data_IF_564814975569
#
_entry.id   IF_564814975569
#
_cell.length_a   1.000
_cell.length_b   1.000
_cell.length_c   1.000
_cell.angle_alpha   90.00
_cell.angle_beta   90.00
_cell.angle_gamma   90.00
#
_symmetry.space_group_name_H-M   'P 1'
#
loop_
_entity.id
_entity.type
_entity.pdbx_description
1 polymer ?
2 non-polymer ?
3 non-polymer ?
4 water ?
#
# COMPACT_ATOMS: atom_id res chain seq x y z
N UNK A 1 13.58 4.08 -22.42
CA UNK A 1 13.99 3.82 -21.01
C UNK A 1 14.99 2.66 -20.96
N UNK A 2 15.85 2.64 -19.94
CA UNK A 2 16.83 1.57 -19.80
C UNK A 2 16.22 0.40 -19.05
N UNK A 3 17.01 -0.66 -18.85
CA UNK A 3 16.54 -1.85 -18.14
C UNK A 3 16.10 -1.49 -16.74
N UNK A 4 15.08 -2.20 -16.22
CA UNK A 4 14.54 -1.96 -14.87
C UNK A 4 15.59 -1.73 -13.81
N UNK A 5 16.51 -2.68 -13.65
CA UNK A 5 17.57 -2.57 -12.65
C UNK A 5 18.45 -1.32 -12.82
N UNK A 6 18.76 -0.96 -14.05
CA UNK A 6 19.58 0.22 -14.27
C UNK A 6 18.79 1.50 -13.98
N UNK A 7 17.50 1.51 -14.31
CA UNK A 7 16.68 2.69 -14.04
C UNK A 7 16.59 2.90 -12.52
N UNK A 8 16.39 1.81 -11.79
CA UNK A 8 16.32 1.88 -10.33
C UNK A 8 17.58 2.55 -9.78
N UNK A 9 18.75 2.09 -10.23
CA UNK A 9 20.03 2.64 -9.79
C UNK A 9 20.13 4.11 -10.16
N UNK A 10 19.69 4.46 -11.35
CA UNK A 10 19.71 5.85 -11.81
C UNK A 10 18.86 6.73 -10.89
N UNK A 11 17.74 6.19 -10.41
CA UNK A 11 16.87 6.93 -9.50
C UNK A 11 17.57 7.23 -8.18
N UNK A 12 18.34 6.27 -7.66
CA UNK A 12 19.06 6.50 -6.40
C UNK A 12 20.13 7.58 -6.60
N UNK A 13 20.81 7.50 -7.73
CA UNK A 13 21.84 8.46 -8.06
C UNK A 13 21.26 9.87 -8.18
N UNK A 14 20.11 9.98 -8.85
CA UNK A 14 19.49 11.29 -9.02
C UNK A 14 18.77 11.81 -7.77
N UNK A 15 18.25 10.92 -6.95
CA UNK A 15 17.54 11.33 -5.74
C UNK A 15 18.41 11.45 -4.48
N UNK A 16 19.55 10.76 -4.50
CA UNK A 16 20.46 10.72 -3.36
C UNK A 16 19.83 9.98 -2.20
N UNK A 17 18.81 9.16 -2.51
CA UNK A 17 18.15 8.39 -1.46
C UNK A 17 18.14 6.90 -1.76
N UNK A 18 17.62 6.10 -0.81
CA UNK A 18 17.52 4.65 -1.02
C UNK A 18 16.20 4.27 -1.68
N UNK A 19 16.29 3.39 -2.68
CA UNK A 19 15.11 2.88 -3.37
C UNK A 19 15.01 1.40 -3.03
N UNK A 20 13.80 0.95 -2.75
CA UNK A 20 13.57 -0.46 -2.43
C UNK A 20 12.55 -0.94 -3.45
N UNK A 21 12.83 -2.05 -4.12
CA UNK A 21 11.91 -2.51 -5.14
C UNK A 21 11.77 -4.01 -5.32
N UNK A 22 10.55 -4.42 -5.65
CA UNK A 22 10.23 -5.81 -5.92
C UNK A 22 9.19 -5.88 -7.05
N UNK A 23 9.42 -6.77 -7.99
CA UNK A 23 8.52 -7.00 -9.11
C UNK A 23 8.25 -8.49 -8.98
N UNK A 24 7.00 -8.85 -8.76
CA UNK A 24 6.63 -10.24 -8.54
C UNK A 24 5.38 -10.72 -9.29
N UNK A 25 5.46 -11.95 -9.82
CA UNK A 25 4.33 -12.55 -10.51
C UNK A 25 3.24 -12.78 -9.46
N UNK A 26 2.07 -12.15 -9.63
CA UNK A 26 0.99 -12.29 -8.66
C UNK A 26 0.49 -13.72 -8.43
N UNK A 27 0.32 -14.47 -9.52
CA UNK A 27 -0.20 -15.82 -9.41
C UNK A 27 0.76 -16.83 -8.80
N UNK A 28 2.05 -16.72 -9.11
CA UNK A 28 3.02 -17.68 -8.58
C UNK A 28 3.98 -17.20 -7.51
N UNK A 29 4.21 -15.89 -7.44
CA UNK A 29 5.15 -15.37 -6.45
C UNK A 29 6.59 -15.38 -6.98
N UNK A 30 6.76 -15.60 -8.28
CA UNK A 30 8.10 -15.60 -8.88
C UNK A 30 8.67 -14.18 -8.78
N UNK A 31 9.88 -14.04 -8.24
CA UNK A 31 10.49 -12.71 -8.12
C UNK A 31 11.33 -12.40 -9.37
N UNK A 32 10.98 -11.32 -10.08
CA UNK A 32 11.72 -10.94 -11.28
C UNK A 32 12.81 -9.89 -11.01
N UNK A 33 12.47 -8.87 -10.24
CA UNK A 33 13.43 -7.82 -9.90
C UNK A 33 13.40 -7.64 -8.37
N UNK A 34 14.58 -7.52 -7.78
CA UNK A 34 14.70 -7.33 -6.34
C UNK A 34 15.89 -6.43 -6.09
N UNK A 35 15.63 -5.25 -5.51
CA UNK A 35 16.66 -4.29 -5.20
C UNK A 35 16.43 -3.80 -3.78
N UNK A 36 17.40 -4.05 -2.89
CA UNK A 36 17.27 -3.67 -1.49
C UNK A 36 15.94 -4.23 -1.00
N UNK A 37 15.60 -5.43 -1.50
CA UNK A 37 14.35 -6.10 -1.16
C UNK A 37 14.22 -6.46 0.31
N UNK A 38 15.34 -6.62 1.01
CA UNK A 38 15.30 -6.97 2.42
C UNK A 38 15.66 -5.80 3.32
N UNK A 39 15.72 -4.60 2.75
CA UNK A 39 16.02 -3.41 3.55
C UNK A 39 14.69 -2.80 4.00
N UNK A 40 14.69 -2.16 5.17
CA UNK A 40 13.51 -1.52 5.73
C UNK A 40 13.14 -0.16 5.17
N UNK A 41 11.84 0.03 4.92
CA UNK A 41 11.30 1.30 4.42
C UNK A 41 9.99 1.59 5.13
N UNK A 42 9.71 2.88 5.40
CA UNK A 42 8.45 3.21 6.07
C UNK A 42 7.29 2.85 5.15
N UNK A 43 6.24 2.23 5.70
CA UNK A 43 5.09 1.85 4.87
C UNK A 43 4.23 3.05 4.49
N UNK A 44 4.12 4.00 5.41
CA UNK A 44 3.31 5.17 5.17
C UNK A 44 1.88 4.69 4.92
N UNK A 45 1.15 5.35 4.03
CA UNK A 45 -0.24 4.99 3.76
C UNK A 45 -0.45 3.64 3.08
N UNK A 46 0.61 3.00 2.59
CA UNK A 46 0.43 1.70 1.95
C UNK A 46 0.01 0.65 2.97
N UNK A 47 0.15 0.97 4.26
CA UNK A 47 -0.22 0.03 5.32
C UNK A 47 -1.74 -0.17 5.34
N UNK A 48 -2.49 0.77 4.78
CA UNK A 48 -3.94 0.66 4.78
C UNK A 48 -4.47 -0.57 4.04
N UNK A 49 -3.68 -1.09 3.10
CA UNK A 49 -4.11 -2.28 2.38
C UNK A 49 -4.04 -3.48 3.33
N UNK A 50 -2.94 -3.58 4.07
CA UNK A 50 -2.77 -4.69 5.01
C UNK A 50 -3.83 -4.56 6.12
N UNK A 51 -4.05 -3.34 6.58
CA UNK A 51 -5.05 -3.05 7.60
C UNK A 51 -6.41 -3.64 7.19
N UNK A 52 -6.85 -3.35 5.98
CA UNK A 52 -8.14 -3.86 5.52
C UNK A 52 -8.11 -5.35 5.24
N UNK A 53 -6.91 -5.91 5.04
CA UNK A 53 -6.83 -7.34 4.84
C UNK A 53 -7.17 -7.98 6.18
N UNK A 54 -6.68 -7.37 7.26
CA UNK A 54 -6.94 -7.88 8.61
C UNK A 54 -8.43 -7.74 8.96
N UNK A 55 -9.04 -6.65 8.50
CA UNK A 55 -10.46 -6.42 8.73
C UNK A 55 -11.28 -7.50 8.03
N UNK A 56 -10.93 -7.79 6.78
CA UNK A 56 -11.63 -8.81 6.01
C UNK A 56 -11.48 -10.18 6.69
N UNK A 57 -10.31 -10.42 7.28
CA UNK A 57 -10.09 -11.68 7.95
C UNK A 57 -11.09 -11.81 9.09
N UNK A 58 -11.32 -10.72 9.82
CA UNK A 58 -12.27 -10.74 10.92
C UNK A 58 -13.68 -10.97 10.36
N UNK A 59 -14.00 -10.40 9.21
CA UNK A 59 -15.33 -10.60 8.60
C UNK A 59 -15.48 -12.08 8.25
N UNK A 60 -14.47 -12.65 7.61
CA UNK A 60 -14.51 -14.07 7.23
C UNK A 60 -14.75 -14.92 8.47
N UNK A 61 -14.11 -14.56 9.57
CA UNK A 61 -14.23 -15.31 10.83
C UNK A 61 -15.57 -15.10 11.49
N UNK A 62 -16.36 -14.15 11.00
CA UNK A 62 -17.67 -13.89 11.59
C UNK A 62 -17.58 -12.99 12.80
N UNK A 63 -16.44 -12.32 12.96
CA UNK A 63 -16.27 -11.41 14.10
C UNK A 63 -16.41 -9.95 13.69
N UNK A 64 -16.78 -9.73 12.43
CA UNK A 64 -16.96 -8.38 11.91
C UNK A 64 -17.91 -8.45 10.71
N UNK A 65 -18.44 -7.31 10.32
CA UNK A 65 -19.34 -7.21 9.18
C UNK A 65 -19.01 -5.92 8.48
N UNK A 66 -18.89 -5.95 7.16
CA UNK A 66 -18.58 -4.73 6.43
C UNK A 66 -19.77 -3.78 6.54
N UNK A 67 -20.94 -4.34 6.87
CA UNK A 67 -22.14 -3.52 7.01
C UNK A 67 -22.25 -2.78 8.34
N UNK A 68 -21.56 -3.27 9.36
CA UNK A 68 -21.63 -2.64 10.68
C UNK A 68 -21.30 -1.16 10.67
N UNK A 69 -22.28 -0.35 11.07
CA UNK A 69 -22.12 1.09 11.11
C UNK A 69 -21.36 1.54 12.36
N UNK A 70 -20.28 2.31 12.14
CA UNK A 70 -19.48 2.83 13.24
C UNK A 70 -19.78 4.31 13.38
N UNK A 71 -20.12 4.74 14.58
CA UNK A 71 -20.41 6.14 14.80
C UNK A 71 -19.20 6.69 15.53
N UNK A 72 -18.76 7.87 15.13
CA UNK A 72 -17.60 8.47 15.76
C UNK A 72 -17.85 9.94 16.04
N UNK A 73 -16.89 10.59 16.68
CA UNK A 73 -17.02 12.01 17.02
C UNK A 73 -15.96 12.86 16.35
N UNK A 74 -16.20 14.16 16.28
CA UNK A 74 -15.25 15.07 15.66
C UNK A 74 -13.90 14.97 16.37
N UNK A 75 -13.92 14.74 17.68
CA UNK A 75 -12.69 14.62 18.44
C UNK A 75 -11.82 13.42 18.03
N UNK A 76 -12.42 12.45 17.33
CA UNK A 76 -11.66 11.28 16.88
C UNK A 76 -10.93 11.55 15.58
N UNK A 77 -11.27 12.64 14.90
CA UNK A 77 -10.65 12.96 13.61
C UNK A 77 -9.22 13.49 13.70
N UNK A 78 -8.36 12.99 12.80
CA UNK A 78 -6.97 13.44 12.72
C UNK A 78 -6.79 14.10 11.36
N UNK A 79 -5.58 14.59 11.10
CA UNK A 79 -5.29 15.28 9.84
C UNK A 79 -5.68 14.51 8.58
N UNK A 80 -6.46 15.17 7.73
CA UNK A 80 -6.93 14.63 6.45
C UNK A 80 -7.95 13.50 6.56
N UNK A 81 -9.23 13.88 6.52
CA UNK A 81 -10.35 12.94 6.64
C UNK A 81 -11.42 13.43 5.65
N UNK A 82 -11.09 13.46 4.35
CA UNK A 82 -12.04 13.91 3.31
C UNK A 82 -13.41 13.27 3.34
N UNK A 83 -13.45 11.99 3.69
CA UNK A 83 -14.72 11.27 3.72
C UNK A 83 -15.34 11.25 5.11
N UNK A 84 -14.56 10.80 6.09
CA UNK A 84 -15.05 10.68 7.44
C UNK A 84 -15.55 11.98 8.08
N UNK A 85 -14.98 13.12 7.72
CA UNK A 85 -15.44 14.37 8.31
C UNK A 85 -16.87 14.68 7.86
N UNK A 86 -17.31 14.01 6.80
CA UNK A 86 -18.64 14.23 6.27
C UNK A 86 -19.74 13.38 6.89
N UNK A 87 -19.38 12.45 7.78
CA UNK A 87 -20.41 11.60 8.37
C UNK A 87 -20.40 11.58 9.88
N UNK A 88 -20.19 12.75 10.47
CA UNK A 88 -20.19 12.87 11.92
C UNK A 88 -21.61 12.66 12.42
N UNK A 89 -22.59 12.96 11.58
CA UNK A 89 -23.97 12.81 11.99
C UNK A 89 -24.53 11.42 11.74
N UNK A 90 -24.09 10.75 10.67
CA UNK A 90 -24.64 9.43 10.37
C UNK A 90 -23.71 8.23 10.40
N UNK A 91 -22.44 8.45 10.71
CA UNK A 91 -21.50 7.34 10.78
C UNK A 91 -21.12 6.74 9.43
N UNK A 92 -20.32 5.68 9.47
CA UNK A 92 -19.88 4.99 8.27
C UNK A 92 -19.76 3.50 8.58
N UNK A 93 -20.06 2.65 7.60
CA UNK A 93 -19.96 1.22 7.80
C UNK A 93 -18.48 0.83 7.75
N UNK A 94 -18.17 -0.34 8.32
CA UNK A 94 -16.80 -0.81 8.33
C UNK A 94 -16.29 -0.88 6.89
N UNK A 95 -17.14 -1.37 5.99
CA UNK A 95 -16.78 -1.46 4.58
C UNK A 95 -16.50 -0.07 3.99
N UNK A 96 -17.30 0.92 4.38
CA UNK A 96 -17.10 2.28 3.90
C UNK A 96 -15.79 2.86 4.44
N UNK A 97 -15.44 2.51 5.66
CA UNK A 97 -14.20 3.00 6.24
C UNK A 97 -13.01 2.44 5.45
N UNK A 98 -13.06 1.16 5.07
CA UNK A 98 -11.96 0.59 4.29
C UNK A 98 -11.85 1.25 2.93
N UNK A 99 -13.00 1.51 2.30
CA UNK A 99 -12.98 2.17 0.99
C UNK A 99 -12.37 3.56 1.13
N UNK A 100 -12.76 4.28 2.17
CA UNK A 100 -12.21 5.61 2.38
C UNK A 100 -10.72 5.58 2.71
N UNK A 101 -10.30 4.60 3.52
CA UNK A 101 -8.90 4.49 3.89
C UNK A 101 -8.02 4.12 2.68
N UNK A 102 -8.49 3.18 1.87
CA UNK A 102 -7.71 2.76 0.71
C UNK A 102 -7.85 3.63 -0.54
N UNK A 103 -9.08 4.01 -0.92
CA UNK A 103 -9.28 4.81 -2.13
C UNK A 103 -9.07 6.32 -2.00
N UNK A 104 -9.21 6.84 -0.79
CA UNK A 104 -9.05 8.27 -0.53
C UNK A 104 -7.94 8.55 0.47
N UNK A 105 -7.43 7.49 1.08
CA UNK A 105 -6.38 7.60 2.10
C UNK A 105 -6.83 8.43 3.30
N UNK A 106 -8.10 8.26 3.64
CA UNK A 106 -8.71 8.95 4.77
C UNK A 106 -7.97 8.45 6.03
N UNK A 107 -7.38 9.36 6.78
CA UNK A 107 -6.63 8.96 7.98
C UNK A 107 -7.44 8.58 9.21
N UNK A 108 -8.58 9.24 9.43
CA UNK A 108 -9.44 8.93 10.57
C UNK A 108 -10.11 7.58 10.32
N UNK A 109 -10.44 7.30 9.07
CA UNK A 109 -11.06 6.03 8.72
C UNK A 109 -10.07 4.92 9.05
N UNK A 110 -8.80 5.16 8.74
CA UNK A 110 -7.74 4.18 9.02
C UNK A 110 -7.58 3.94 10.52
N UNK A 111 -7.59 5.00 11.32
CA UNK A 111 -7.45 4.85 12.78
C UNK A 111 -8.64 4.11 13.37
N UNK A 112 -9.84 4.44 12.89
CA UNK A 112 -11.04 3.79 13.35
C UNK A 112 -10.95 2.30 13.10
N UNK A 113 -10.51 1.93 11.91
CA UNK A 113 -10.35 0.52 11.54
C UNK A 113 -9.23 -0.13 12.36
N UNK A 114 -8.15 0.61 12.55
CA UNK A 114 -6.99 0.10 13.29
C UNK A 114 -7.41 -0.30 14.70
N UNK A 115 -8.30 0.49 15.29
CA UNK A 115 -8.79 0.20 16.63
C UNK A 115 -9.47 -1.16 16.65
N UNK A 116 -10.37 -1.39 15.68
CA UNK A 116 -11.10 -2.65 15.60
C UNK A 116 -10.23 -3.90 15.46
N UNK A 117 -8.99 -3.76 15.01
CA UNK A 117 -8.13 -4.92 14.85
C UNK A 117 -7.08 -5.01 15.95
N UNK A 118 -7.26 -4.21 17.00
CA UNK A 118 -6.32 -4.24 18.10
C UNK A 118 -5.17 -3.26 18.02
N UNK A 119 -5.39 -2.14 17.32
CA UNK A 119 -4.35 -1.15 17.21
C UNK A 119 -3.13 -1.67 16.49
N UNK A 120 -2.05 -0.88 16.42
CA UNK A 120 -0.81 -1.28 15.75
C UNK A 120 -0.29 -2.66 16.17
N UNK A 121 -0.38 -2.96 17.46
CA UNK A 121 0.07 -4.25 17.95
C UNK A 121 -0.78 -5.37 17.37
N UNK A 122 -2.08 -5.11 17.29
CA UNK A 122 -3.00 -6.10 16.75
C UNK A 122 -2.78 -6.39 15.27
N UNK A 123 -2.48 -5.36 14.48
CA UNK A 123 -2.26 -5.55 13.06
C UNK A 123 -0.93 -6.27 12.87
N UNK A 124 0.03 -5.95 13.71
CA UNK A 124 1.33 -6.60 13.65
C UNK A 124 1.15 -8.09 13.95
N UNK A 125 0.31 -8.40 14.93
CA UNK A 125 0.07 -9.79 15.30
C UNK A 125 -0.53 -10.51 14.09
N UNK A 126 -1.44 -9.82 13.41
CA UNK A 126 -2.09 -10.39 12.23
C UNK A 126 -1.03 -10.71 11.16
N UNK A 127 -0.09 -9.79 10.98
CA UNK A 127 0.97 -10.00 10.01
C UNK A 127 1.73 -11.27 10.38
N UNK A 128 2.07 -11.41 11.65
CA UNK A 128 2.78 -12.59 12.12
C UNK A 128 1.96 -13.85 11.85
N UNK A 129 0.63 -13.74 11.99
CA UNK A 129 -0.24 -14.88 11.75
C UNK A 129 -0.20 -15.38 10.31
N UNK A 130 0.02 -14.48 9.36
CA UNK A 130 0.07 -14.90 7.96
C UNK A 130 1.49 -15.14 7.48
N UNK A 131 2.43 -15.26 8.42
CA UNK A 131 3.80 -15.54 8.06
C UNK A 131 4.72 -14.39 7.71
N UNK A 132 4.31 -13.16 7.98
CA UNK A 132 5.16 -12.00 7.72
C UNK A 132 5.79 -11.68 9.07
N UNK A 133 7.06 -12.04 9.23
CA UNK A 133 7.76 -11.79 10.48
C UNK A 133 8.62 -10.54 10.41
N UNK A 134 8.40 -9.72 9.39
CA UNK A 134 9.20 -8.50 9.23
C UNK A 134 8.42 -7.20 9.36
N UNK A 135 7.32 -7.09 8.63
CA UNK A 135 6.49 -5.89 8.65
C UNK A 135 5.97 -5.62 10.06
N UNK A 136 5.95 -4.33 10.44
CA UNK A 136 5.46 -3.96 11.77
C UNK A 136 4.83 -2.58 11.76
N UNK A 137 3.70 -2.45 12.46
CA UNK A 137 3.04 -1.16 12.60
C UNK A 137 3.16 -0.87 14.09
N UNK A 138 3.60 0.33 14.42
CA UNK A 138 3.80 0.71 15.82
C UNK A 138 2.97 1.91 16.24
N UNK A 139 2.65 2.77 15.27
CA UNK A 139 1.90 3.99 15.56
C UNK A 139 0.62 4.16 14.73
N UNK A 140 -0.11 5.23 15.02
CA UNK A 140 -1.35 5.54 14.32
C UNK A 140 -1.12 6.69 13.34
N UNK A 141 -2.14 7.02 12.58
CA UNK A 141 -2.04 8.15 11.65
C UNK A 141 -2.16 9.37 12.57
N UNK A 142 -1.38 10.41 12.29
CA UNK A 142 -0.47 10.44 11.17
C UNK A 142 1.00 10.30 11.60
N UNK A 143 1.25 9.98 12.87
CA UNK A 143 2.61 9.84 13.38
C UNK A 143 3.41 8.72 12.71
N UNK A 144 2.72 7.71 12.20
CA UNK A 144 3.40 6.60 11.55
C UNK A 144 4.20 6.96 10.30
N UNK A 145 4.02 8.19 9.81
CA UNK A 145 4.71 8.64 8.59
C UNK A 145 6.02 9.42 8.86
N UNK A 146 6.42 9.51 10.12
CA UNK A 146 7.62 10.28 10.49
C UNK A 146 8.93 9.95 9.78
N UNK A 147 9.09 8.70 9.38
CA UNK A 147 10.29 8.25 8.67
C UNK A 147 11.62 8.75 9.23
N UNK A 148 11.83 8.59 10.53
CA UNK A 148 13.07 9.01 11.14
C UNK A 148 14.20 8.08 10.68
N UNK A 149 15.39 8.63 10.50
CA UNK A 149 16.52 7.81 10.06
C UNK A 149 16.78 6.68 11.06
N UNK A 150 16.98 5.47 10.53
CA UNK A 150 17.26 4.32 11.37
C UNK A 150 16.14 3.86 12.29
N UNK A 151 14.96 4.44 12.14
CA UNK A 151 13.80 4.09 12.97
C UNK A 151 13.08 2.88 12.36
N UNK A 152 13.04 1.78 13.11
CA UNK A 152 12.40 0.55 12.64
C UNK A 152 10.87 0.55 12.75
N UNK A 153 10.30 1.53 13.44
CA UNK A 153 8.84 1.59 13.59
C UNK A 153 8.11 1.79 12.26
N UNK A 154 6.94 1.18 12.14
CA UNK A 154 6.09 1.32 10.97
C UNK A 154 6.77 1.04 9.63
N UNK A 155 7.61 0.01 9.61
CA UNK A 155 8.33 -0.34 8.41
C UNK A 155 7.96 -1.71 7.87
N UNK A 156 8.39 -1.95 6.63
CA UNK A 156 8.21 -3.22 5.96
C UNK A 156 9.46 -3.31 5.09
N UNK A 157 9.58 -4.38 4.30
CA UNK A 157 10.68 -4.52 3.36
C UNK A 157 9.95 -4.78 2.06
N UNK A 158 10.55 -4.43 0.91
CA UNK A 158 9.84 -4.67 -0.35
C UNK A 158 9.43 -6.15 -0.52
N UNK A 159 10.32 -7.05 -0.11
CA UNK A 159 10.06 -8.48 -0.22
C UNK A 159 8.91 -8.90 0.68
N UNK A 160 8.90 -8.42 1.91
CA UNK A 160 7.84 -8.77 2.86
C UNK A 160 6.49 -8.23 2.41
N UNK A 161 6.45 -6.98 1.97
CA UNK A 161 5.19 -6.39 1.53
C UNK A 161 4.60 -7.13 0.33
N UNK A 162 5.43 -7.43 -0.65
CA UNK A 162 4.95 -8.12 -1.85
C UNK A 162 4.40 -9.49 -1.48
N UNK A 163 5.12 -10.23 -0.65
CA UNK A 163 4.67 -11.56 -0.25
C UNK A 163 3.33 -11.47 0.47
N UNK A 164 3.23 -10.53 1.40
CA UNK A 164 2.01 -10.32 2.18
C UNK A 164 0.84 -9.95 1.28
N UNK A 165 1.07 -9.05 0.34
CA UNK A 165 0.00 -8.63 -0.58
C UNK A 165 -0.50 -9.85 -1.36
N UNK A 166 0.44 -10.63 -1.89
CA UNK A 166 0.08 -11.81 -2.66
C UNK A 166 -0.72 -12.78 -1.79
N UNK A 167 -0.33 -12.91 -0.52
CA UNK A 167 -1.04 -13.79 0.40
C UNK A 167 -2.47 -13.32 0.60
N UNK A 168 -2.63 -12.02 0.84
CA UNK A 168 -3.96 -11.45 1.07
C UNK A 168 -4.87 -11.57 -0.15
N UNK A 169 -4.31 -11.31 -1.33
CA UNK A 169 -5.07 -11.36 -2.57
C UNK A 169 -5.26 -12.72 -3.21
N UNK A 170 -4.33 -13.65 -3.01
CA UNK A 170 -4.45 -14.94 -3.69
C UNK A 170 -4.30 -16.25 -2.94
N UNK A 171 -3.69 -16.24 -1.76
CA UNK A 171 -3.44 -17.48 -1.03
C UNK A 171 -4.64 -18.19 -0.45
N UNK A 172 -5.83 -17.63 -0.65
CA UNK A 172 -7.04 -18.23 -0.11
C UNK A 172 -7.05 -18.25 1.42
N UNK A 173 -6.31 -17.32 2.02
CA UNK A 173 -6.33 -17.19 3.48
C UNK A 173 -7.62 -16.41 3.75
N UNK A 174 -7.91 -15.47 2.84
CA UNK A 174 -9.15 -14.68 2.92
C UNK A 174 -10.13 -15.41 2.02
N UNK A 175 -11.42 -15.27 2.30
CA UNK A 175 -12.45 -15.92 1.48
C UNK A 175 -12.36 -15.36 0.07
N UNK A 176 -13.02 -16.03 -0.87
CA UNK A 176 -13.00 -15.58 -2.25
C UNK A 176 -13.59 -14.18 -2.35
N UNK A 177 -14.72 -13.97 -1.67
CA UNK A 177 -15.37 -12.67 -1.72
C UNK A 177 -14.48 -11.58 -1.12
N UNK A 178 -13.78 -11.91 -0.04
CA UNK A 178 -12.90 -10.94 0.59
C UNK A 178 -11.70 -10.62 -0.30
N UNK A 179 -11.13 -11.62 -0.96
CA UNK A 179 -9.98 -11.37 -1.83
C UNK A 179 -10.41 -10.43 -2.94
N UNK A 180 -11.59 -10.69 -3.50
CA UNK A 180 -12.12 -9.85 -4.57
C UNK A 180 -12.38 -8.43 -4.10
N UNK A 181 -12.83 -8.30 -2.86
CA UNK A 181 -13.11 -7.00 -2.26
C UNK A 181 -11.82 -6.18 -2.08
N UNK A 182 -10.79 -6.80 -1.50
CA UNK A 182 -9.53 -6.10 -1.29
C UNK A 182 -8.98 -5.64 -2.64
N UNK A 183 -9.10 -6.49 -3.65
CA UNK A 183 -8.62 -6.15 -4.98
C UNK A 183 -9.36 -4.94 -5.55
N UNK A 184 -10.69 -4.93 -5.41
CA UNK A 184 -11.49 -3.84 -5.93
C UNK A 184 -11.16 -2.51 -5.26
N UNK A 185 -10.86 -2.53 -3.96
CA UNK A 185 -10.51 -1.28 -3.27
C UNK A 185 -9.24 -0.68 -3.89
N UNK A 186 -8.27 -1.53 -4.22
CA UNK A 186 -7.04 -1.03 -4.84
C UNK A 186 -7.32 -0.53 -6.25
N UNK A 187 -8.23 -1.21 -6.95
CA UNK A 187 -8.61 -0.81 -8.30
C UNK A 187 -9.26 0.57 -8.23
N UNK A 188 -10.00 0.83 -7.17
CA UNK A 188 -10.70 2.10 -7.03
C UNK A 188 -9.92 3.27 -6.42
N UNK A 189 -8.61 3.15 -6.28
CA UNK A 189 -7.86 4.26 -5.69
C UNK A 189 -8.13 5.54 -6.49
N UNK A 190 -8.51 6.60 -5.79
CA UNK A 190 -8.79 7.88 -6.44
C UNK A 190 -7.62 8.84 -6.30
N UNK A 191 -6.71 8.53 -5.38
CA UNK A 191 -5.54 9.37 -5.14
C UNK A 191 -4.49 9.28 -6.25
N UNK A 192 -4.16 8.08 -6.69
CA UNK A 192 -3.15 7.95 -7.73
C UNK A 192 -3.62 7.20 -8.97
N UNK A 193 -4.61 6.34 -8.79
CA UNK A 193 -5.14 5.55 -9.90
C UNK A 193 -5.37 6.28 -11.22
N UNK A 194 -6.26 7.29 -11.23
CA UNK A 194 -6.56 8.06 -12.45
C UNK A 194 -5.33 8.68 -13.10
N UNK A 195 -4.48 9.29 -12.29
CA UNK A 195 -3.26 9.92 -12.79
C UNK A 195 -2.38 8.87 -13.49
N UNK A 196 -2.16 7.74 -12.83
CA UNK A 196 -1.35 6.68 -13.40
C UNK A 196 -1.94 6.19 -14.73
N UNK A 197 -3.25 5.97 -14.76
CA UNK A 197 -3.89 5.53 -15.99
C UNK A 197 -3.69 6.55 -17.10
N UNK A 198 -3.74 7.83 -16.75
CA UNK A 198 -3.59 8.89 -17.75
C UNK A 198 -2.22 8.83 -18.43
N UNK A 199 -1.25 8.18 -17.80
CA UNK A 199 0.08 8.07 -18.40
C UNK A 199 0.48 6.65 -18.79
N UNK A 200 -0.37 5.67 -18.49
CA UNK A 200 -0.05 4.29 -18.86
C UNK A 200 -0.47 4.06 -20.31
N UNK A 201 0.30 3.26 -21.07
CA UNK A 201 -0.11 3.03 -22.45
C UNK A 201 -1.41 2.22 -22.42
N UNK A 202 -2.20 2.29 -23.49
CA UNK A 202 -3.44 1.54 -23.53
C UNK A 202 -3.13 0.05 -23.31
N UNK A 203 -4.06 -0.66 -22.66
CA UNK A 203 -3.88 -2.07 -22.42
C UNK A 203 -3.22 -2.45 -21.10
N UNK A 204 -2.79 -1.46 -20.32
CA UNK A 204 -2.17 -1.76 -19.04
C UNK A 204 -3.08 -1.59 -17.83
N UNK A 205 -3.15 -2.66 -17.05
CA UNK A 205 -3.94 -2.75 -15.82
C UNK A 205 -3.19 -2.05 -14.69
N UNK A 206 -3.94 -1.36 -13.81
CA UNK A 206 -3.34 -0.73 -12.65
C UNK A 206 -4.31 -0.75 -11.45
N UNK A 207 -3.78 -1.15 -10.30
CA UNK A 207 -4.49 -1.18 -9.02
C UNK A 207 -3.40 -0.74 -8.07
N UNK A 208 -3.73 0.07 -7.06
CA UNK A 208 -2.65 0.56 -6.20
C UNK A 208 -3.06 1.27 -4.91
N UNK A 209 -2.03 1.54 -4.12
CA UNK A 209 -2.14 2.32 -2.89
C UNK A 209 -0.78 2.97 -2.79
N UNK A 210 -0.75 4.30 -2.69
CA UNK A 210 0.51 5.02 -2.59
C UNK A 210 0.66 5.61 -1.20
N UNK A 211 1.86 6.10 -0.91
CA UNK A 211 2.12 6.70 0.37
C UNK A 211 3.25 7.70 0.29
N UNK A 212 3.33 8.59 1.29
CA UNK A 212 4.38 9.60 1.34
C UNK A 212 4.70 9.88 2.80
N UNK A 213 5.93 10.28 3.08
CA UNK A 213 6.35 10.58 4.44
C UNK A 213 7.43 11.66 4.51
N UNK A 214 7.98 11.86 5.71
CA UNK A 214 9.03 12.86 5.89
C UNK A 214 10.35 12.39 5.28
N UNK A 215 11.28 13.33 5.14
CA UNK A 215 12.60 13.04 4.58
C UNK A 215 12.56 12.37 3.22
N UNK A 216 11.56 12.74 2.42
CA UNK A 216 11.42 12.19 1.09
C UNK A 216 10.77 10.82 0.96
N UNK A 217 10.34 10.24 2.08
CA UNK A 217 9.69 8.93 2.04
C UNK A 217 8.57 8.94 1.00
N UNK A 218 8.53 7.91 0.18
CA UNK A 218 7.52 7.80 -0.86
C UNK A 218 7.32 6.31 -1.18
N UNK A 219 6.12 5.93 -1.61
CA UNK A 219 5.94 4.53 -1.90
C UNK A 219 4.67 4.15 -2.63
N UNK A 220 4.70 2.97 -3.22
CA UNK A 220 3.55 2.45 -3.93
C UNK A 220 3.57 0.94 -3.96
N UNK A 221 2.41 0.34 -3.72
CA UNK A 221 2.25 -1.11 -3.80
C UNK A 221 1.19 -1.18 -4.89
N UNK A 222 1.48 -1.91 -5.96
CA UNK A 222 0.56 -1.98 -7.07
C UNK A 222 0.50 -3.31 -7.80
N UNK A 223 -0.53 -3.47 -8.61
CA UNK A 223 -0.71 -4.65 -9.44
C UNK A 223 -0.62 -4.02 -10.83
N UNK A 224 0.20 -4.60 -11.69
CA UNK A 224 0.40 -4.05 -13.02
C UNK A 224 0.53 -5.19 -14.04
N UNK A 225 0.12 -4.91 -15.28
CA UNK A 225 0.23 -5.92 -16.30
C UNK A 225 -0.42 -5.58 -17.62
N UNK A 226 0.14 -6.09 -18.73
CA UNK A 226 -0.40 -5.83 -20.07
C UNK A 226 -1.66 -6.64 -20.29
N UNK A 227 -2.27 -6.50 -21.47
CA UNK A 227 -3.48 -7.21 -21.83
C UNK A 227 -4.55 -7.08 -20.74
N UNK A 228 -4.55 -5.94 -20.06
CA UNK A 228 -5.53 -5.64 -19.02
C UNK A 228 -5.63 -6.66 -17.89
N UNK A 229 -4.50 -7.26 -17.53
CA UNK A 229 -4.46 -8.26 -16.47
C UNK A 229 -3.52 -7.86 -15.34
N UNK A 230 -3.91 -8.17 -14.11
CA UNK A 230 -3.08 -7.86 -12.95
C UNK A 230 -1.99 -8.95 -12.89
N UNK A 231 -1.04 -8.89 -13.83
CA UNK A 231 0.00 -9.90 -13.90
C UNK A 231 1.02 -9.87 -12.79
N UNK A 232 1.49 -8.67 -12.42
CA UNK A 232 2.51 -8.58 -11.40
C UNK A 232 2.28 -7.58 -10.27
N UNK A 233 2.87 -7.91 -9.13
CA UNK A 233 2.83 -7.05 -7.97
C UNK A 233 4.12 -6.24 -8.08
N UNK A 234 4.02 -4.92 -7.95
CA UNK A 234 5.19 -4.08 -8.00
C UNK A 234 5.14 -3.23 -6.74
N UNK A 235 6.21 -3.31 -5.96
CA UNK A 235 6.32 -2.55 -4.72
C UNK A 235 7.56 -1.70 -4.82
N UNK A 236 7.39 -0.38 -4.66
CA UNK A 236 8.52 0.55 -4.71
C UNK A 236 8.45 1.52 -3.54
N UNK A 237 9.54 1.59 -2.80
CA UNK A 237 9.63 2.51 -1.66
C UNK A 237 10.87 3.38 -1.83
N UNK A 238 10.77 4.64 -1.40
CA UNK A 238 11.88 5.58 -1.46
C UNK A 238 12.04 6.15 -0.06
N UNK A 239 13.28 6.45 0.34
CA UNK A 239 13.51 7.06 1.63
C UNK A 239 14.79 7.88 1.67
N UNK A 240 14.81 8.83 2.60
CA UNK A 240 15.95 9.70 2.82
C UNK A 240 16.47 10.44 1.60
N UNK A 241 15.58 11.16 0.95
CA UNK A 241 15.96 11.95 -0.21
C UNK A 241 15.33 13.32 0.00
N UNK A 242 16.07 14.38 -0.35
CA UNK A 242 15.52 15.73 -0.18
C UNK A 242 14.74 16.20 -1.41
N UNK A 243 14.57 15.32 -2.39
CA UNK A 243 13.88 15.69 -3.64
C UNK A 243 12.41 16.08 -3.50
N UNK A 244 11.95 16.94 -4.40
CA UNK A 244 10.57 17.39 -4.40
C UNK A 244 9.66 16.20 -4.68
N UNK A 245 8.39 16.33 -4.29
CA UNK A 245 7.41 15.28 -4.52
C UNK A 245 7.37 15.00 -6.01
N UNK A 246 7.33 16.06 -6.81
CA UNK A 246 7.28 15.94 -8.25
C UNK A 246 8.39 15.03 -8.75
N UNK A 247 9.61 15.28 -8.33
CA UNK A 247 10.73 14.45 -8.78
C UNK A 247 10.68 13.01 -8.29
N UNK A 248 10.17 12.82 -7.07
CA UNK A 248 10.07 11.45 -6.56
C UNK A 248 9.00 10.73 -7.37
N UNK A 249 7.94 11.44 -7.73
CA UNK A 249 6.88 10.85 -8.55
C UNK A 249 7.44 10.48 -9.92
N UNK A 250 8.23 11.40 -10.48
CA UNK A 250 8.84 11.17 -11.78
C UNK A 250 9.78 9.96 -11.79
N UNK A 251 10.56 9.79 -10.73
CA UNK A 251 11.50 8.67 -10.67
C UNK A 251 10.76 7.34 -10.60
N UNK A 252 9.68 7.29 -9.82
CA UNK A 252 8.91 6.07 -9.69
C UNK A 252 8.27 5.77 -11.04
N UNK A 253 7.73 6.79 -11.68
CA UNK A 253 7.11 6.62 -12.98
C UNK A 253 8.15 6.10 -13.97
N UNK A 254 9.40 6.55 -13.80
CA UNK A 254 10.49 6.13 -14.67
C UNK A 254 10.82 4.66 -14.51
N UNK A 255 10.76 4.17 -13.28
CA UNK A 255 11.01 2.76 -13.02
C UNK A 255 9.88 2.01 -13.72
N UNK A 256 8.66 2.51 -13.56
CA UNK A 256 7.51 1.90 -14.21
C UNK A 256 7.70 1.83 -15.71
N UNK A 257 8.20 2.92 -16.30
CA UNK A 257 8.44 2.98 -17.73
C UNK A 257 9.44 1.90 -18.16
N UNK A 258 10.50 1.69 -17.39
CA UNK A 258 11.50 0.69 -17.71
C UNK A 258 10.87 -0.71 -17.67
N UNK A 259 9.94 -0.91 -16.74
CA UNK A 259 9.26 -2.20 -16.62
C UNK A 259 8.41 -2.44 -17.88
N UNK A 260 7.61 -1.44 -18.23
CA UNK A 260 6.74 -1.51 -19.40
C UNK A 260 7.48 -1.80 -20.70
N UNK A 261 8.61 -1.14 -20.90
CA UNK A 261 9.39 -1.32 -22.12
C UNK A 261 10.16 -2.63 -22.15
N UNK A 262 10.37 -3.22 -20.98
CA UNK A 262 11.13 -4.45 -20.90
C UNK A 262 10.39 -5.43 -20.00
N UNK A 263 9.13 -5.68 -20.35
CA UNK A 263 8.24 -6.54 -19.57
C UNK A 263 8.51 -8.04 -19.61
N UNK A 264 8.97 -8.53 -20.76
CA UNK A 264 9.21 -9.96 -20.90
C UNK A 264 10.56 -10.43 -20.37
N UNK A 265 10.61 -10.71 -19.07
CA UNK A 265 11.82 -11.20 -18.44
C UNK A 265 11.50 -12.45 -17.63
X LIG B 1 5.40 4.48 -24.43
X LIG B 1 4.39 4.81 -25.58
X LIG B 1 3.38 3.64 -25.82
X LIG B 1 4.10 2.26 -25.91
X LIG B 1 5.23 2.10 -24.84
X LIG B 1 6.01 0.74 -24.92
X LIG B 1 3.70 6.03 -25.32
X LIG B 1 2.61 3.90 -27.00
X LIG B 1 6.13 3.26 -24.75
X LIG B 1 6.66 0.57 -26.18
X LIG B 1 4.75 4.36 -23.11
X LIG B 1 3.14 1.20 -25.73
X LIG B 1 5.11 5.96 -19.24
X LIG B 1 4.70 7.03 -20.31
X LIG B 1 4.24 6.31 -21.62
X LIG B 1 5.30 5.26 -22.09
X LIG B 1 5.80 4.39 -20.90
X LIG B 1 6.97 3.44 -21.31
X LIG B 1 5.57 6.54 -17.98
X LIG B 1 3.68 7.92 -19.82
X LIG B 1 4.03 7.28 -22.65
X LIG B 1 6.18 5.20 -19.76
X LIG B 1 8.06 4.16 -21.91
X LIG B 1 4.62 6.25 -16.94
X LIG B 1 4.87 4.86 -16.40
X LIG B 1 3.82 4.48 -15.38
X LIG B 1 3.83 5.41 -14.17
X LIG B 1 3.41 4.67 -12.92
X LIG B 1 4.33 3.48 -12.68
X LIG B 1 3.99 2.81 -11.37
X LIG B 1 5.37 2.36 -10.66
X LIG B 1 5.48 0.85 -10.32
X LIG B 1 4.13 0.30 -9.81
X LIG B 1 3.15 0.26 -11.02
X LIG B 1 2.87 1.69 -11.61
X LIG C 1 2.08 11.43 -13.48
X LIG C 1 3.28 10.50 -13.52
X LIG C 1 3.69 10.05 -12.12
X LIG C 1 2.59 9.25 -11.46
X LIG C 1 3.06 8.80 -10.08
X LIG C 1 3.69 7.36 -10.20
X LIG C 1 3.56 6.46 -8.91
X LIG C 1 3.33 7.26 -7.58
X LIG C 1 2.10 8.23 -7.66
X LIG C 1 1.87 8.92 -9.07
X LIG D 1 -1.28 10.90 6.33
X LIG D 1 -0.32 12.41 6.14
X LIG D 1 0.90 12.46 5.54
X LIG D 1 1.52 11.30 5.03
X LIG D 1 1.15 10.16 4.37
X LIG D 1 -0.09 9.60 4.20
X LIG D 1 -0.06 8.33 3.50
X LIG D 1 0.85 8.01 2.74
X LIG D 1 -1.40 10.11 4.69
X LIG D 1 -2.06 10.94 3.58
X LIG D 1 -2.29 12.29 3.51
X LIG D 1 -2.86 12.57 2.27
X LIG D 1 -2.96 11.35 1.65
X LIG D 1 -2.49 10.41 2.43
X LIG D 1 -3.67 11.76 0.09
X LIG D 1 -3.79 13.53 0.34
X LIG D 1 -3.31 13.71 1.57
X LIG D 1 -3.35 15.21 1.91
X LIG D 1 -4.20 15.89 0.80
X LIG D 1 -4.23 14.81 -0.31
X LIG D 1 1.60 13.69 5.36
X LIG D 1 2.69 13.70 4.80
X LIG D 1 1.07 14.86 5.81
#
# INVERSE_FOLDING_TARGET
SPQPLEQIKLSESQLSGRVGMIEMDLASGRTLTAWRADERFPMMSTFKVVLCGAVLARVDAGDEQLERKIHYRQQDLVDYSPVSEKHLADGMTVGELCAAAITMSDNSAANLLLATVGGPAGLTAFLRQIGDNVTRLDRWETELNEALPGDARDTTTPASMAATLRKLLTSQRLSARSQRQLLQWMVDDRVAGPLIRSVLPAGWFIADKTGAGERGARGIVALLGPNNKAERIVVIYLRDTPASMAERNQQIAGIGAALIEHWQR
MA4 C1 C2 C3 C4 C5 C6 O2 O3 O5 O6 O1 O4 C10 C20 C30 C40 C50 C60 O10 O20 O30 O50 O60 C11 C21 C31 C41 C51 C61 C12 C22 C32 C42 C52 C62
MA4 C31 C41 C51 C61 C12 C22 C32 C42 C52 C62
WY2 S1 C2 C3 N4 C5 C6 C7 O8 C61 C62 C66 N65 C64 N63 S66 C67 C68 C69 C70 C71 C31 O32 O33
#
